data_IF_469712656405
#
_entry.id   IF_469712656405
#
_cell.length_a   1.000
_cell.length_b   1.000
_cell.length_c   1.000
_cell.angle_alpha   90.00
_cell.angle_beta   90.00
_cell.angle_gamma   90.00
#
_symmetry.space_group_name_H-M   'P 1'
#
loop_
_entity.id
_entity.type
_entity.pdbx_description
1 polymer ?
#
# COMPACT_ATOMS: atom_id res chain seq x y z
N UNK A 1 -37.68 -48.73 -1.89
CA UNK A 1 -37.05 -47.48 -0.51
C UNK A 1 -35.09 -48.52 -0.26
N UNK A 2 -34.38 -47.69 -1.15
CA UNK A 2 -33.02 -47.77 -1.48
C UNK A 2 -32.39 -46.68 -2.33
N UNK A 3 -32.11 -45.44 -1.71
CA UNK A 3 -31.17 -44.41 -1.80
C UNK A 3 -31.19 -44.33 -3.55
N UNK A 4 -31.02 -43.24 -4.03
CA UNK A 4 -30.82 -42.80 -5.31
C UNK A 4 -29.47 -41.88 -4.40
N UNK A 5 -27.90 -42.55 -4.58
CA UNK A 5 -27.35 -41.64 -4.71
C UNK A 5 -26.94 -40.30 -5.58
N UNK A 6 -27.32 -39.55 -4.96
CA UNK A 6 -27.15 -38.56 -5.65
C UNK A 6 -25.68 -37.83 -5.19
N UNK A 7 -24.65 -38.09 -5.94
CA UNK A 7 -23.48 -37.79 -6.27
C UNK A 7 -23.30 -36.91 -7.31
N UNK A 8 -22.55 -35.27 -6.72
CA UNK A 8 -22.74 -34.52 -7.83
C UNK A 8 -21.44 -34.42 -8.94
N UNK A 9 -21.57 -35.35 -10.11
CA UNK A 9 -20.46 -35.32 -11.05
C UNK A 9 -19.87 -34.08 -11.27
N UNK A 10 -18.96 -33.41 -10.43
CA UNK A 10 -18.62 -32.28 -10.58
C UNK A 10 -17.38 -32.39 -11.88
N UNK A 11 -17.84 -32.58 -12.76
CA UNK A 11 -16.66 -33.23 -14.42
C UNK A 11 -16.01 -31.65 -14.14
N UNK A 12 -14.50 -31.98 -14.31
CA UNK A 12 -13.37 -31.29 -14.06
C UNK A 12 -13.03 -30.81 -15.29
N UNK A 13 -13.63 -30.89 -16.29
CA UNK A 13 -13.55 -30.42 -17.87
C UNK A 13 -14.37 -28.70 -17.84
N UNK A 14 -15.25 -29.07 -17.22
CA UNK A 14 -16.28 -27.72 -17.31
C UNK A 14 -15.49 -26.28 -16.51
N UNK A 15 -15.02 -26.87 -15.35
CA UNK A 15 -14.53 -26.12 -14.32
C UNK A 15 -13.10 -24.89 -15.04
N UNK A 16 -12.45 -26.30 -16.26
CA UNK A 16 -11.43 -25.62 -16.39
C UNK A 16 -11.41 -24.97 -17.63
N UNK A 17 -12.51 -25.12 -18.29
CA UNK A 17 -13.13 -24.50 -19.70
C UNK A 17 -13.65 -22.45 -19.24
N UNK A 18 -14.34 -22.56 -18.04
CA UNK A 18 -14.36 -21.08 -17.75
C UNK A 18 -13.37 -20.49 -17.12
N UNK A 19 -12.94 -21.55 -16.38
CA UNK A 19 -11.46 -21.04 -15.90
C UNK A 19 -10.59 -20.30 -16.54
N UNK A 20 -10.12 -20.86 -17.68
CA UNK A 20 -10.03 -19.98 -18.86
C UNK A 20 -10.35 -18.85 -19.76
N UNK A 21 -11.56 -18.78 -19.94
CA UNK A 21 -12.54 -17.89 -20.35
C UNK A 21 -12.39 -16.68 -19.17
N UNK A 22 -12.48 -17.14 -18.14
CA UNK A 22 -12.17 -15.82 -16.79
C UNK A 22 -10.83 -15.21 -16.79
N UNK A 23 -9.50 -16.24 -16.77
CA UNK A 23 -8.34 -15.44 -16.86
C UNK A 23 -8.27 -14.86 -18.29
N UNK A 24 -9.05 -14.93 -19.61
CA UNK A 24 -8.77 -14.03 -20.63
C UNK A 24 -9.07 -13.16 -20.70
N UNK A 25 -10.61 -12.90 -20.30
CA UNK A 25 -10.91 -11.78 -19.62
C UNK A 25 -10.55 -11.12 -18.60
N UNK A 26 -10.26 -11.59 -18.02
CA UNK A 26 -9.32 -10.45 -17.03
C UNK A 26 -8.25 -10.17 -17.59
N UNK A 27 -7.07 -10.57 -18.40
CA UNK A 27 -6.28 -10.25 -18.97
C UNK A 27 -6.67 -9.20 -19.57
N UNK A 28 -7.58 -9.77 -20.58
CA UNK A 28 -8.17 -8.55 -21.24
C UNK A 28 -8.40 -6.98 -21.07
N UNK A 29 -9.15 -6.98 -19.68
CA UNK A 29 -9.57 -6.04 -18.76
C UNK A 29 -8.07 -5.53 -18.24
N UNK A 30 -6.98 -6.39 -18.03
CA UNK A 30 -5.99 -5.80 -17.50
C UNK A 30 -4.74 -4.99 -18.63
N UNK A 31 -4.74 -5.36 -19.09
CA UNK A 31 -4.40 -4.67 -20.96
C UNK A 31 -5.23 -3.50 -21.24
N UNK A 32 -6.36 -3.18 -21.04
CA UNK A 32 -7.13 -2.10 -21.18
C UNK A 32 -6.81 -0.64 -20.52
N UNK A 33 -6.83 -1.69 -18.78
CA UNK A 33 -6.58 -0.81 -17.67
C UNK A 33 -5.03 -0.23 -18.04
N UNK A 34 -3.95 -1.39 -18.09
CA UNK A 34 -2.61 -0.94 -18.64
C UNK A 34 -2.30 0.10 -19.74
N UNK A 35 -3.09 -0.32 -20.95
CA UNK A 35 -2.87 1.10 -22.20
C UNK A 35 -3.54 2.22 -21.48
N UNK A 36 -4.93 2.18 -20.85
CA UNK A 36 -5.59 3.36 -20.40
C UNK A 36 -4.79 4.70 -19.67
N UNK A 37 -3.54 3.43 -18.69
CA UNK A 37 -2.89 3.95 -17.56
C UNK A 37 -1.47 4.51 -18.83
N UNK A 38 -1.23 3.85 -19.40
CA UNK A 38 0.08 4.01 -20.50
C UNK A 38 -0.13 5.29 -21.11
N UNK A 39 -1.19 6.01 -21.22
CA UNK A 39 -1.63 7.20 -22.12
C UNK A 39 -2.26 7.91 -21.01
N UNK A 40 -2.36 7.96 -19.93
CA UNK A 40 -2.83 8.93 -19.49
C UNK A 40 -1.43 9.82 -18.43
N UNK A 41 -0.35 8.74 -18.13
CA UNK A 41 0.55 8.94 -17.83
C UNK A 41 1.79 9.36 -18.98
N UNK A 42 1.48 9.16 -20.06
CA UNK A 42 2.34 9.86 -21.51
C UNK A 42 1.74 11.00 -21.61
N UNK A 43 0.55 11.78 -21.07
CA UNK A 43 -0.25 12.92 -21.35
C UNK A 43 0.02 14.00 -19.87
N UNK A 44 0.22 13.13 -19.17
CA UNK A 44 0.36 14.38 -17.80
C UNK A 44 0.77 13.58 -16.71
N UNK A 45 1.83 12.46 -16.55
CA UNK A 45 2.54 11.95 -15.94
C UNK A 45 4.36 13.02 -16.12
N UNK A 46 4.80 13.63 -16.71
CA UNK A 46 5.65 14.35 -17.27
C UNK A 46 5.58 15.61 -16.14
N UNK A 47 3.81 16.68 -16.28
CA UNK A 47 3.37 17.53 -15.34
C UNK A 47 3.29 16.87 -13.92
N UNK A 48 2.85 15.75 -13.72
CA UNK A 48 2.52 15.09 -12.54
C UNK A 48 3.70 14.90 -11.67
N UNK A 49 4.98 14.77 -12.28
CA UNK A 49 6.14 14.69 -11.73
C UNK A 49 6.44 15.56 -11.28
N UNK A 50 6.54 17.10 -12.13
CA UNK A 50 6.77 18.04 -11.50
C UNK A 50 6.13 18.73 -10.66
N UNK A 51 4.96 18.23 -10.68
CA UNK A 51 4.23 18.96 -9.30
C UNK A 51 4.37 18.25 -8.21
N UNK A 52 4.43 16.83 -8.52
CA UNK A 52 4.73 15.68 -7.25
C UNK A 52 6.12 16.59 -6.53
N UNK A 53 7.37 16.56 -6.94
CA UNK A 53 8.81 17.38 -6.84
C UNK A 53 8.37 18.32 -6.14
N UNK A 54 6.86 19.61 -6.21
CA UNK A 54 7.11 20.81 -5.79
C UNK A 54 6.09 20.61 -4.77
N UNK A 55 5.19 19.56 -4.74
CA UNK A 55 4.52 18.86 -3.85
C UNK A 55 5.15 18.29 -2.28
N UNK A 56 6.05 17.46 -2.45
CA UNK A 56 6.80 16.89 -1.77
C UNK A 56 7.75 18.07 -1.29
N UNK A 57 8.43 18.71 -1.57
CA UNK A 57 9.37 19.29 -0.56
C UNK A 57 8.72 20.37 -0.12
N UNK A 58 7.17 20.82 -0.48
CA UNK A 58 6.21 21.98 0.33
C UNK A 58 5.46 21.14 1.60
N UNK A 59 5.26 19.59 1.09
CA UNK A 59 4.69 18.62 1.84
C UNK A 59 5.39 18.23 2.91
N UNK A 60 6.71 18.19 2.53
CA UNK A 60 7.43 17.30 3.85
C UNK A 60 7.23 18.88 5.14
N UNK A 61 7.58 19.88 4.36
CA UNK A 61 7.75 20.78 5.52
C UNK A 61 6.78 20.98 6.09
N UNK A 62 5.39 21.11 5.35
CA UNK A 62 3.87 20.84 6.30
C UNK A 62 3.50 19.59 6.91
N UNK A 63 4.30 18.16 6.63
CA UNK A 63 4.51 17.12 6.94
C UNK A 63 5.14 17.34 8.56
N UNK A 64 5.96 17.60 8.55
CA UNK A 64 7.32 18.27 9.63
C UNK A 64 6.21 18.74 10.91
N UNK A 65 5.83 19.86 10.39
CA UNK A 65 5.16 20.83 11.46
C UNK A 65 4.09 20.41 12.37
N UNK A 66 2.94 19.53 11.33
CA UNK A 66 2.06 18.60 11.58
C UNK A 66 2.67 17.94 12.55
N UNK A 67 3.71 16.86 12.30
CA UNK A 67 4.16 15.27 13.34
C UNK A 67 5.09 15.90 14.69
N UNK A 68 5.44 17.54 14.37
CA UNK A 68 6.19 18.01 15.77
C UNK A 68 4.87 18.11 16.61
N UNK A 69 3.68 18.93 16.50
CA UNK A 69 2.66 19.17 17.07
C UNK A 69 1.51 17.64 17.51
N UNK A 70 2.17 16.71 16.70
CA UNK A 70 1.66 15.04 17.30
C UNK A 70 2.90 15.22 18.29
N UNK A 71 3.88 14.77 17.73
CA UNK A 71 4.99 14.32 18.84
C UNK A 71 4.72 15.53 19.80
N UNK A 72 4.55 16.56 20.42
CA UNK A 72 4.58 16.75 21.62
C UNK A 72 2.90 16.27 22.03
N UNK A 73 1.71 16.50 21.03
CA UNK A 73 0.54 15.45 21.50
C UNK A 73 1.14 14.46 22.38
N UNK A 74 1.69 13.36 21.44
CA UNK A 74 2.39 11.81 22.09
C UNK A 74 3.13 11.93 23.34
N UNK A 75 4.07 12.67 23.58
CA UNK A 75 5.21 13.11 24.59
C UNK A 75 4.13 13.52 25.58
N UNK A 76 3.35 14.87 26.03
CA UNK A 76 2.30 14.56 26.71
C UNK A 76 1.28 13.73 27.09
N UNK A 77 0.97 12.58 25.88
CA UNK A 77 0.38 11.49 26.70
C UNK A 77 1.12 10.66 27.44
N UNK A 78 2.29 10.43 26.69
CA UNK A 78 3.30 9.64 27.11
C UNK A 78 3.62 9.76 28.81
N UNK A 79 3.80 10.50 29.00
CA UNK A 79 4.11 11.19 30.31
C UNK A 79 3.38 10.91 30.69
N UNK A 80 1.94 10.74 30.59
CA UNK A 80 0.83 10.04 31.51
C UNK A 80 0.59 8.63 31.29
N UNK A 81 1.00 7.79 30.56
CA UNK A 81 0.98 7.31 30.25
C UNK A 81 2.07 5.46 31.02
N UNK A 82 3.87 6.05 31.09
CA UNK A 82 4.97 5.85 31.20
C UNK A 82 4.47 4.81 32.72
N UNK A 83 3.78 5.69 33.84
CA UNK A 83 3.50 4.98 35.06
C UNK A 83 2.73 3.22 34.59
N UNK A 84 2.52 2.77 33.77
CA UNK A 84 1.70 1.61 33.28
C UNK A 84 1.79 0.44 32.95
N UNK A 85 2.66 0.98 31.47
CA UNK A 85 3.38 -0.15 30.58
C UNK A 85 4.71 -0.68 31.32
N UNK A 86 4.44 -2.23 31.79
CA UNK A 86 5.38 -3.10 32.85
C UNK A 86 6.45 -3.46 31.07
N UNK A 87 7.33 -4.44 32.19
CA UNK A 87 8.11 -4.89 30.94
C UNK A 87 8.13 -6.05 29.67
N UNK A 88 6.91 -6.47 29.40
CA UNK A 88 6.37 -7.62 28.46
C UNK A 88 5.92 -6.56 27.02
N UNK A 89 5.75 -5.30 26.49
CA UNK A 89 5.85 -4.65 25.99
C UNK A 89 7.04 -4.58 25.02
N UNK A 90 7.84 -4.72 25.75
CA UNK A 90 9.37 -4.66 25.32
C UNK A 90 9.71 -5.26 24.20
N UNK A 91 9.59 -6.63 23.75
CA UNK A 91 10.10 -7.38 23.18
C UNK A 91 9.46 -7.27 21.72
N UNK A 92 8.05 -6.82 21.76
CA UNK A 92 7.45 -6.82 20.32
C UNK A 92 8.00 -4.86 19.38
N UNK A 93 8.62 -3.99 21.04
CA UNK A 93 8.44 -3.33 20.95
C UNK A 93 10.02 -3.12 20.02
N UNK A 94 10.68 -3.73 20.54
CA UNK A 94 12.53 -3.97 20.07
C UNK A 94 12.32 -4.57 18.71
N UNK A 95 11.33 -5.11 18.72
CA UNK A 95 11.56 -6.34 16.80
C UNK A 95 10.84 -5.24 15.87
N UNK A 96 9.87 -4.27 16.18
CA UNK A 96 9.73 -3.23 15.46
C UNK A 96 10.99 -1.80 15.31
N UNK A 97 11.31 -1.54 16.53
CA UNK A 97 12.44 -0.49 16.28
C UNK A 97 13.86 -0.84 15.75
N UNK A 98 14.03 -2.35 15.14
CA UNK A 98 15.06 -2.82 14.93
C UNK A 98 14.65 -2.63 13.16
N UNK A 99 13.51 -2.70 12.94
CA UNK A 99 12.99 -2.59 11.27
C UNK A 99 13.03 -1.10 11.32
N UNK A 100 12.34 0.17 12.18
CA UNK A 100 12.63 0.85 12.17
C UNK A 100 13.74 1.99 11.65
N UNK A 101 14.75 1.29 12.63
CA UNK A 101 16.06 2.37 12.91
C UNK A 101 16.57 1.48 11.75
N UNK A 102 16.67 0.52 11.08
CA UNK A 102 17.36 0.07 9.73
C UNK A 102 16.99 0.96 8.68
N UNK A 103 15.57 1.25 8.82
CA UNK A 103 14.73 1.99 7.62
C UNK A 103 15.10 3.66 7.56
N UNK A 104 15.38 4.02 8.95
CA UNK A 104 15.86 5.65 9.44
C UNK A 104 17.40 5.84 8.96
N UNK A 105 18.37 4.63 8.81
CA UNK A 105 19.16 4.87 8.44
C UNK A 105 19.27 4.64 6.69
N UNK A 106 18.64 4.10 6.21
CA UNK A 106 19.03 4.22 4.59
C UNK A 106 18.37 5.55 4.66
N UNK A 107 16.81 6.24 5.18
CA UNK A 107 16.61 7.04 4.75
C UNK A 107 17.74 8.02 5.00
N UNK A 108 18.33 8.47 6.14
CA UNK A 108 19.72 9.45 6.22
C UNK A 108 21.06 9.67 5.45
N UNK A 109 21.38 7.86 4.65
CA UNK A 109 22.33 7.39 4.18
C UNK A 109 21.97 7.52 2.81
N UNK A 110 20.81 7.43 2.16
CA UNK A 110 20.42 7.51 1.14
C UNK A 110 20.10 8.70 0.39
N UNK A 111 20.65 9.32 -0.95
CA UNK A 111 19.49 10.04 -1.85
C UNK A 111 18.30 9.50 -2.56
N UNK A 112 17.58 10.43 -2.75
CA UNK A 112 16.20 10.23 -3.13
C UNK A 112 16.95 9.55 -4.34
N UNK A 113 17.43 9.55 -5.36
CA UNK A 113 17.84 8.89 -6.02
C UNK A 113 18.24 7.28 -5.93
N UNK A 114 18.59 7.31 -5.22
CA UNK A 114 19.50 5.96 -4.25
C UNK A 114 18.06 5.14 -4.45
N UNK A 115 17.33 5.89 -3.13
CA UNK A 115 15.75 5.24 -2.83
C UNK A 115 15.04 4.76 -3.97
N UNK A 116 14.56 5.81 -4.65
CA UNK A 116 13.93 5.43 -6.07
C UNK A 116 14.70 4.27 -7.13
N UNK A 117 16.07 3.80 -7.10
CA UNK A 117 16.78 2.82 -7.63
C UNK A 117 16.42 1.49 -7.21
N UNK A 118 16.43 1.81 -5.91
CA UNK A 118 15.86 0.38 -4.45
C UNK A 118 14.82 0.12 -4.78
N UNK A 119 13.83 0.70 -4.73
CA UNK A 119 12.03 0.80 -5.16
C UNK A 119 12.14 0.07 -6.42
N UNK A 120 12.90 0.83 -7.50
CA UNK A 120 12.45 0.07 -8.75
C UNK A 120 13.36 -1.31 -8.57
N UNK A 121 14.07 -1.32 -8.20
CA UNK A 121 14.50 -2.88 -7.92
C UNK A 121 14.06 -4.11 -7.54
N UNK A 122 13.10 -3.34 -6.36
CA UNK A 122 12.30 -4.15 -5.35
C UNK A 122 10.65 -4.72 -6.17
N UNK A 123 10.17 -3.75 -7.00
CA UNK A 123 9.07 -4.03 -8.00
C UNK A 123 9.98 -4.73 -9.19
N UNK A 124 10.64 -4.99 -9.66
CA UNK A 124 11.43 -5.83 -10.67
C UNK A 124 11.71 -6.93 -10.00
N UNK A 125 12.05 -7.13 -9.10
CA UNK A 125 12.50 -8.54 -8.59
C UNK A 125 10.89 -9.14 -7.94
N UNK A 126 10.20 -8.63 -7.41
CA UNK A 126 8.55 -8.84 -7.10
C UNK A 126 7.25 -8.21 -7.59
N UNK A 127 7.12 -8.38 -8.94
CA UNK A 127 6.12 -7.28 -9.25
C UNK A 127 4.35 -7.62 -8.55
N UNK A 128 3.99 -8.92 -8.54
CA UNK A 128 2.97 -9.17 -7.53
C UNK A 128 2.84 -8.44 -5.87
N UNK A 129 3.94 -8.56 -5.49
CA UNK A 129 3.73 -7.93 -4.31
C UNK A 129 4.27 -6.50 -4.00
N UNK A 130 4.36 -5.79 -5.49
CA UNK A 130 4.37 -4.04 -5.59
C UNK A 130 2.83 -4.08 -6.15
N UNK A 131 2.26 -4.91 -6.90
CA UNK A 131 1.28 -4.67 -7.20
C UNK A 131 -0.10 -4.59 -5.53
N UNK A 132 -0.04 -5.52 -4.85
CA UNK A 132 -0.53 -5.51 -3.78
C UNK A 132 -0.33 -4.70 -2.60
N UNK A 133 0.83 -3.91 -2.23
CA UNK A 133 1.01 -2.65 -1.73
C UNK A 133 0.40 -1.45 -2.86
N UNK A 134 0.50 -1.09 -3.97
CA UNK A 134 -0.23 -0.05 -4.53
C UNK A 134 -1.80 -0.51 -4.31
N UNK A 135 -2.30 -1.11 -4.23
CA UNK A 135 -3.76 -1.48 -4.23
C UNK A 135 -4.35 -1.26 -2.73
N UNK A 136 -3.63 -1.87 -1.93
CA UNK A 136 -3.65 -1.60 -0.78
C UNK A 136 -3.31 0.25 0.17
N UNK A 137 -2.77 0.51 -0.53
CA UNK A 137 -2.09 2.06 0.24
C UNK A 137 -3.41 2.48 -0.79
N UNK A 138 -4.03 2.30 -2.06
CA UNK A 138 -4.71 3.76 -2.86
C UNK A 138 -6.08 3.32 -2.63
N UNK A 139 -6.70 1.81 -1.65
CA UNK A 139 -7.39 1.66 -1.23
C UNK A 139 -7.53 1.90 0.58
N UNK A 140 -6.92 2.32 0.59
CA UNK A 140 -6.72 3.30 2.47
C UNK A 140 -7.02 4.49 2.06
N UNK A 141 -6.25 5.22 0.84
CA UNK A 141 -6.34 6.69 0.78
C UNK A 141 -7.65 6.61 0.50
N UNK A 142 -8.36 5.83 -0.40
CA UNK A 142 -9.74 6.26 -1.64
C UNK A 142 -10.82 6.02 -0.02
N UNK A 143 -10.56 5.19 0.90
CA UNK A 143 -11.60 4.63 2.13
C UNK A 143 -11.51 5.62 2.96
N UNK A 144 -10.08 6.82 2.97
CA UNK A 144 -9.98 8.20 4.19
C UNK A 144 -10.90 9.16 3.16
N UNK A 145 -10.72 9.40 2.11
CA UNK A 145 -11.28 10.01 1.56
C UNK A 145 -13.08 10.36 1.37
N UNK A 146 -13.20 8.87 1.46
CA UNK A 146 -14.61 7.94 1.30
C UNK A 146 -15.50 8.80 2.54
N UNK A 147 -14.38 8.28 4.37
CA UNK A 147 -15.18 8.15 4.92
C UNK A 147 -14.87 9.82 5.42
N UNK A 148 -13.91 10.98 4.62
CA UNK A 148 -14.43 12.43 5.00
C UNK A 148 -15.48 12.79 4.33
N UNK A 149 -16.12 12.33 3.12
CA UNK A 149 -16.96 12.82 2.55
C UNK A 149 -18.68 12.18 3.09
N UNK A 150 -18.83 10.76 3.58
CA UNK A 150 -20.05 10.42 4.43
C UNK A 150 -20.28 11.09 5.78
N UNK A 151 -19.16 12.06 6.44
CA UNK A 151 -19.60 12.83 7.64
C UNK A 151 -20.06 14.19 6.97
N UNK A 152 -20.54 14.41 5.86
CA UNK A 152 -21.12 15.67 4.67
C UNK A 152 -22.57 15.27 4.40
N UNK A 153 -23.20 13.80 4.55
CA UNK A 153 -24.40 13.41 3.87
C UNK A 153 -25.26 12.94 5.13
#
# INVERSE_FOLDING_TARGET
MSDTDLNPVIDGDTVSNTAGDAADAATSRVDQAKQTAKDYTAKYGAQATDKIRTLADTGKERAIGGLDQLSQMIQDAAGQVDDKLGAQYGDYARSAAGVVSNFSGQIRDKDVEELLEDARAFVRKSPGVAIGVAAALGFALARVVQSGLDDKA
#
